data_IF_868380558852
#
_entry.id   IF_868380558852
#
_cell.length_a   1.000
_cell.length_b   1.000
_cell.length_c   1.000
_cell.angle_alpha   90.00
_cell.angle_beta   90.00
_cell.angle_gamma   90.00
#
_symmetry.space_group_name_H-M   'P 1'
#
loop_
_entity.id
_entity.type
_entity.pdbx_description
1 polymer ?
#
# COMPACT_ATOMS: atom_id res chain seq x y z
N UNK A 1 1.57 25.43 -9.81
CA UNK A 1 2.32 25.55 -8.33
C UNK A 1 4.05 24.99 -8.63
N UNK A 2 4.29 23.47 -9.02
CA UNK A 2 5.79 22.82 -8.81
C UNK A 2 6.41 24.05 -9.98
N UNK A 3 5.65 24.10 -10.99
CA UNK A 3 6.61 24.71 -12.32
C UNK A 3 7.26 26.25 -11.49
N UNK A 4 5.94 26.80 -10.87
CA UNK A 4 6.85 27.80 -10.15
C UNK A 4 7.98 28.01 -9.49
N UNK A 5 7.88 26.90 -8.12
CA UNK A 5 8.62 26.42 -7.59
C UNK A 5 9.93 26.19 -8.30
N UNK A 6 10.15 25.37 -9.31
CA UNK A 6 11.33 25.04 -10.37
C UNK A 6 11.82 26.23 -10.90
N UNK A 7 11.17 27.18 -11.42
CA UNK A 7 11.36 28.25 -11.83
C UNK A 7 12.22 29.30 -10.99
N UNK A 8 11.49 29.15 -9.53
CA UNK A 8 12.03 30.02 -8.13
C UNK A 8 13.80 29.74 -7.62
N UNK A 9 13.54 28.12 -7.81
CA UNK A 9 14.99 27.73 -7.45
C UNK A 9 15.34 26.89 -8.43
N UNK A 10 15.93 27.56 -9.24
CA UNK A 10 16.90 26.91 -10.42
C UNK A 10 18.32 25.93 -9.92
N UNK A 11 18.48 24.55 -10.89
CA UNK A 11 19.02 23.51 -10.62
C UNK A 11 20.90 24.63 -10.06
N UNK A 12 20.82 25.31 -11.06
CA UNK A 12 21.80 26.45 -11.00
C UNK A 12 21.55 27.46 -10.61
N UNK A 13 22.21 28.42 -9.44
CA UNK A 13 22.07 29.78 -9.27
C UNK A 13 23.30 30.15 -8.38
N UNK A 14 24.06 31.33 -9.62
CA UNK A 14 25.27 31.87 -9.28
C UNK A 14 25.13 32.95 -8.45
N UNK A 15 24.18 33.71 -7.76
CA UNK A 15 24.07 34.42 -6.29
C UNK A 15 24.31 33.57 -5.03
N UNK A 16 23.42 32.24 -5.03
CA UNK A 16 23.64 31.20 -4.31
C UNK A 16 24.94 29.98 -4.19
N UNK A 17 26.07 30.69 -5.04
CA UNK A 17 27.19 29.59 -4.83
C UNK A 17 26.88 28.99 -5.71
N UNK A 18 26.45 28.40 -6.83
CA UNK A 18 26.33 27.23 -8.01
C UNK A 18 25.09 26.27 -7.80
N UNK A 19 25.74 24.94 -8.25
CA UNK A 19 24.61 24.34 -7.83
C UNK A 19 23.51 23.70 -6.95
N UNK A 20 22.23 24.33 -6.54
CA UNK A 20 21.46 24.27 -5.60
C UNK A 20 20.69 22.78 -5.76
N UNK A 21 20.14 22.49 -5.02
CA UNK A 21 18.92 21.16 -5.05
C UNK A 21 18.25 21.97 -4.57
N UNK A 22 16.93 21.32 -5.99
CA UNK A 22 15.24 21.99 -6.42
C UNK A 22 14.79 21.81 -4.79
N UNK A 23 13.92 21.79 -4.32
CA UNK A 23 12.95 21.59 -3.45
C UNK A 23 11.86 20.88 -4.01
N UNK A 24 11.34 19.83 -3.40
CA UNK A 24 10.84 18.76 -3.54
C UNK A 24 9.30 19.00 -3.60
N UNK A 25 8.01 18.95 -4.09
CA UNK A 25 6.92 19.13 -3.82
C UNK A 25 6.05 17.79 -4.23
N UNK A 26 5.44 17.19 -2.64
CA UNK A 26 5.19 16.15 -3.44
C UNK A 26 3.65 16.43 -2.72
N UNK A 27 2.65 15.99 -3.93
CA UNK A 27 1.25 16.70 -3.23
C UNK A 27 0.26 14.87 -3.35
N UNK A 28 -0.93 14.97 -2.97
CA UNK A 28 -1.96 14.17 -2.73
C UNK A 28 -3.57 14.89 -2.01
N UNK A 29 -3.81 14.74 -3.25
CA UNK A 29 -5.50 15.60 -2.58
C UNK A 29 -4.95 16.87 -2.54
N UNK A 30 -5.81 17.18 -1.44
CA UNK A 30 -5.50 18.79 -0.40
C UNK A 30 -4.07 18.45 0.49
N UNK A 31 -3.64 17.32 0.86
CA UNK A 31 -2.00 17.48 1.31
C UNK A 31 -1.37 17.50 0.56
N UNK A 32 -0.02 18.76 0.91
CA UNK A 32 0.92 18.76 0.26
C UNK A 32 2.10 18.84 1.25
N UNK A 33 3.62 18.51 0.74
CA UNK A 33 4.87 18.45 1.55
C UNK A 33 5.63 18.50 0.61
N UNK A 34 6.65 19.74 0.95
CA UNK A 34 7.82 20.51 0.74
C UNK A 34 8.92 19.73 1.48
N UNK A 35 9.96 19.69 0.81
CA UNK A 35 11.38 19.07 0.86
C UNK A 35 12.41 19.41 0.36
N UNK A 36 13.45 20.13 1.31
CA UNK A 36 14.47 20.99 1.23
C UNK A 36 15.35 20.58 2.31
N UNK A 37 16.81 20.59 1.97
CA UNK A 37 18.02 20.79 2.69
C UNK A 37 17.74 22.02 3.96
N UNK A 38 17.65 23.30 3.49
CA UNK A 38 17.90 24.31 3.74
C UNK A 38 16.14 25.27 4.65
N UNK A 39 16.34 25.11 5.46
CA UNK A 39 15.09 26.11 6.26
C UNK A 39 14.80 27.05 5.44
N UNK A 40 15.52 27.96 5.05
CA UNK A 40 15.01 29.16 4.84
C UNK A 40 14.37 29.04 3.21
N UNK A 41 14.66 28.14 2.00
CA UNK A 41 14.03 27.65 1.39
C UNK A 41 13.31 27.51 1.39
N UNK A 42 12.56 26.25 2.59
CA UNK A 42 11.12 26.05 3.08
C UNK A 42 10.58 26.82 2.79
N UNK A 43 10.67 28.10 3.78
CA UNK A 43 10.31 29.37 4.29
C UNK A 43 9.71 30.45 3.28
N UNK A 44 11.04 29.88 2.16
CA UNK A 44 10.41 30.76 1.46
C UNK A 44 9.16 30.29 0.40
N UNK A 45 9.48 28.79 0.15
CA UNK A 45 8.16 27.89 -0.79
C UNK A 45 6.96 28.09 0.16
N UNK A 46 6.89 27.97 1.59
CA UNK A 46 5.64 28.62 2.41
C UNK A 46 4.98 29.93 2.15
N UNK A 47 5.79 30.59 1.80
CA UNK A 47 5.01 32.23 1.17
C UNK A 47 4.50 32.05 0.03
N UNK A 48 5.39 31.27 -0.85
CA UNK A 48 4.52 31.63 -2.14
C UNK A 48 3.61 30.67 -2.45
N UNK A 49 3.37 29.48 -1.24
CA UNK A 49 2.67 28.73 -1.46
C UNK A 49 1.64 29.53 -0.70
N UNK A 50 1.18 29.90 0.56
CA UNK A 50 0.41 31.25 0.59
C UNK A 50 -0.24 31.88 0.06
N UNK A 51 0.72 32.67 -1.02
CA UNK A 51 0.38 34.15 -2.02
C UNK A 51 -0.46 33.03 -3.11
N UNK A 52 0.37 31.98 -3.70
CA UNK A 52 -0.57 31.31 -4.83
C UNK A 52 -1.87 30.40 -4.23
N UNK A 53 -1.82 30.28 -2.78
CA UNK A 53 -3.23 29.60 -2.79
C UNK A 53 -4.29 30.79 -2.58
N UNK A 54 -4.04 32.13 -2.05
CA UNK A 54 -4.76 33.02 -1.73
C UNK A 54 -5.58 33.36 -3.55
N UNK A 55 -4.45 33.58 -4.46
CA UNK A 55 -5.35 34.17 -5.58
C UNK A 55 -6.48 33.00 -6.15
N UNK A 56 -6.43 31.58 -5.79
CA UNK A 56 -7.54 30.56 -5.57
C UNK A 56 -8.93 30.69 -4.38
N UNK A 57 -8.47 31.72 -3.16
CA UNK A 57 -9.33 31.59 -2.76
C UNK A 57 -9.66 30.86 -1.94
N UNK A 58 -8.36 30.14 -0.94
CA UNK A 58 -7.41 28.85 -0.14
C UNK A 58 -6.96 29.29 0.71
N UNK A 59 -6.86 29.02 2.02
CA UNK A 59 -5.92 28.96 3.29
C UNK A 59 -5.17 28.11 3.48
N UNK A 60 -4.18 28.01 4.17
CA UNK A 60 -3.40 27.09 4.43
C UNK A 60 -4.12 27.13 6.23
N UNK A 61 -4.27 26.14 6.84
CA UNK A 61 -4.78 25.89 8.29
C UNK A 61 -3.42 26.25 8.75
N UNK A 62 -3.60 26.96 9.76
CA UNK A 62 -2.24 27.07 10.65
C UNK A 62 -2.33 26.15 11.84
N UNK A 63 -2.65 25.32 11.94
CA UNK A 63 -2.49 24.09 12.98
C UNK A 63 -2.40 23.09 12.20
N UNK A 64 -2.72 22.82 10.99
CA UNK A 64 -2.10 21.77 10.13
C UNK A 64 -0.44 21.97 9.65
N UNK A 65 -0.46 23.05 9.15
CA UNK A 65 0.75 23.77 8.86
C UNK A 65 1.81 23.56 9.65
N UNK A 66 3.26 22.73 9.50
CA UNK A 66 4.57 22.67 10.81
C UNK A 66 5.12 22.38 9.81
N UNK A 67 6.49 22.83 10.28
CA UNK A 67 7.86 23.09 9.79
C UNK A 67 9.00 21.66 10.92
N UNK A 68 9.16 20.37 10.09
CA UNK A 68 9.38 19.88 10.66
C UNK A 68 10.70 18.93 10.29
N UNK A 69 12.04 18.92 10.72
CA UNK A 69 13.29 18.22 10.27
C UNK A 69 13.12 16.58 10.72
N UNK A 70 13.18 16.06 9.52
CA UNK A 70 13.45 14.28 9.59
C UNK A 70 14.73 13.49 10.28
N UNK A 71 15.40 14.63 10.80
CA UNK A 71 16.65 13.63 11.32
C UNK A 71 16.93 14.27 12.75
N UNK A 72 16.94 15.58 13.05
CA UNK A 72 17.20 16.11 14.23
C UNK A 72 15.93 16.95 14.91
N UNK A 73 15.75 16.72 15.86
CA UNK A 73 14.25 16.72 17.17
C UNK A 73 15.09 18.61 16.88
N UNK A 74 14.13 19.18 16.38
CA UNK A 74 13.58 20.62 16.72
C UNK A 74 12.05 20.76 17.09
N UNK A 75 12.20 20.54 18.18
CA UNK A 75 10.94 20.60 19.12
C UNK A 75 10.10 19.15 19.57
N UNK A 76 8.96 18.90 19.64
CA UNK A 76 7.81 18.02 20.18
C UNK A 76 7.80 16.30 19.33
N UNK A 77 8.30 16.80 17.96
CA UNK A 77 7.96 15.77 17.17
C UNK A 77 8.66 15.52 16.02
N UNK A 78 9.52 14.85 16.22
CA UNK A 78 10.31 14.32 14.93
C UNK A 78 9.50 13.61 13.28
N UNK A 79 9.96 14.24 12.30
CA UNK A 79 9.39 13.52 11.07
C UNK A 79 8.36 14.28 11.19
N UNK A 80 7.59 13.58 9.70
CA UNK A 80 5.98 14.22 9.52
C UNK A 80 4.91 13.47 8.88
N UNK A 81 3.59 13.48 9.49
CA UNK A 81 2.81 12.58 8.99
C UNK A 81 2.18 12.91 7.65
N UNK A 82 1.91 11.98 6.52
CA UNK A 82 1.61 12.00 5.43
C UNK A 82 0.84 11.13 4.77
N UNK A 83 -0.17 11.20 4.25
CA UNK A 83 -1.51 10.29 4.09
C UNK A 83 -1.48 9.10 5.29
N UNK A 84 -1.59 8.66 6.05
CA UNK A 84 -1.52 7.74 7.12
C UNK A 84 0.17 7.46 7.59
N UNK A 85 1.07 7.83 6.78
CA UNK A 85 2.56 7.43 7.09
C UNK A 85 3.08 8.47 7.88
N UNK A 86 3.85 7.87 8.58
CA UNK A 86 5.30 8.44 9.58
C UNK A 86 6.49 8.27 8.60
N UNK A 87 7.08 10.00 8.30
CA UNK A 87 8.23 9.39 7.78
C UNK A 87 9.25 10.32 8.36
N UNK A 88 9.82 9.71 8.77
CA UNK A 88 11.12 10.03 9.72
C UNK A 88 12.47 9.51 9.49
N UNK A 89 13.58 9.98 9.61
CA UNK A 89 15.10 9.46 9.68
C UNK A 89 15.72 9.27 10.86
N UNK A 90 16.49 8.30 10.91
CA UNK A 90 17.08 7.96 12.05
C UNK A 90 18.47 7.41 11.97
N UNK A 91 19.46 8.47 13.13
CA UNK A 91 21.44 8.15 12.76
C UNK A 91 21.28 6.71 13.01
N UNK A 92 22.14 6.40 12.05
CA UNK A 92 22.52 4.73 11.83
C UNK A 92 24.34 4.60 11.56
N UNK A 93 24.30 3.50 12.59
CA UNK A 93 25.72 3.74 12.27
C UNK A 93 26.67 3.21 10.96
N UNK A 94 27.78 3.24 10.71
CA UNK A 94 28.43 3.21 9.59
C UNK A 94 28.11 1.61 8.71
N UNK A 95 27.80 0.62 9.39
CA UNK A 95 27.57 -0.81 8.58
C UNK A 95 25.88 -0.64 8.59
N UNK A 96 25.29 0.38 8.75
CA UNK A 96 23.75 0.16 8.96
C UNK A 96 23.20 1.72 8.46
N UNK A 97 24.01 2.53 7.47
CA UNK A 97 23.72 3.93 6.80
C UNK A 97 23.38 3.30 5.78
N UNK A 98 22.05 4.33 4.99
CA UNK A 98 21.70 4.21 3.32
C UNK A 98 22.87 4.87 2.71
N UNK A 99 22.85 4.16 1.94
CA UNK A 99 24.09 4.94 0.36
C UNK A 99 23.01 5.87 -0.07
N UNK A 100 23.96 6.63 -0.50
CA UNK A 100 23.09 7.07 -1.95
C UNK A 100 23.48 6.51 -3.31
N UNK A 101 22.81 7.23 -4.47
CA UNK A 101 23.27 6.32 -5.87
C UNK A 101 24.63 6.25 -6.18
N UNK A 102 25.09 6.99 -5.39
CA UNK A 102 27.15 6.68 -5.47
C UNK A 102 27.42 6.26 -5.15
N UNK A 103 26.94 5.07 -3.79
CA UNK A 103 27.83 4.49 -2.91
C UNK A 103 27.73 5.34 -1.71
N UNK A 104 27.32 6.57 -1.57
CA UNK A 104 28.11 7.30 -0.56
C UNK A 104 27.38 7.64 0.53
N UNK A 105 27.92 6.74 1.73
CA UNK A 105 27.53 6.92 3.45
C UNK A 105 26.07 8.36 3.69
N UNK A 106 24.76 8.19 4.05
CA UNK A 106 24.33 9.26 4.50
C UNK A 106 24.41 9.57 5.97
N UNK A 107 24.62 8.29 6.39
CA UNK A 107 24.67 8.72 8.13
C UNK A 107 23.28 8.54 8.79
N UNK A 108 22.24 8.31 7.86
CA UNK A 108 21.11 7.89 8.22
C UNK A 108 19.93 6.96 7.78
N UNK A 109 19.02 6.14 8.60
CA UNK A 109 18.08 5.65 7.33
C UNK A 109 16.76 5.97 7.50
N UNK A 110 16.25 6.38 6.58
CA UNK A 110 15.05 6.48 6.39
C UNK A 110 13.94 5.30 6.89
N UNK A 111 13.22 5.70 7.85
CA UNK A 111 12.10 4.63 7.99
C UNK A 111 10.68 5.52 7.98
N UNK A 112 9.43 4.56 6.90
CA UNK A 112 8.38 5.27 6.82
C UNK A 112 7.37 4.02 7.31
N UNK A 113 6.42 4.27 8.31
CA UNK A 113 5.24 3.40 9.35
C UNK A 113 4.38 4.30 9.36
N UNK A 114 3.17 2.89 9.47
CA UNK A 114 2.44 3.65 9.66
C UNK A 114 1.83 4.68 10.93
N UNK A 115 1.02 5.57 10.48
CA UNK A 115 0.94 6.83 11.22
C UNK A 115 0.36 6.60 12.75
N UNK A 116 0.74 6.86 14.22
CA UNK A 116 0.36 6.46 15.18
C UNK A 116 -1.19 7.00 15.41
N UNK A 117 -2.07 7.80 14.94
CA UNK A 117 -3.52 8.31 14.83
C UNK A 117 -3.91 7.44 13.67
N UNK A 118 -2.89 6.75 12.38
CA UNK A 118 -3.97 5.65 11.72
C UNK A 118 -4.13 4.66 12.49
N UNK A 119 -3.00 3.81 12.55
CA UNK A 119 -2.99 2.70 14.24
C UNK A 119 -4.26 2.57 14.87
N UNK A 120 -4.65 3.98 15.64
CA UNK A 120 -5.33 4.52 16.56
C UNK A 120 -7.06 4.44 16.17
N UNK A 121 -7.06 4.86 14.92
CA UNK A 121 -8.78 4.87 14.04
C UNK A 121 -8.91 3.14 13.62
N UNK A 122 -7.64 2.73 13.47
CA UNK A 122 -8.03 0.96 12.87
C UNK A 122 -8.03 0.34 14.48
N UNK A 123 -7.67 0.39 15.57
CA UNK A 123 -7.87 -0.07 16.71
C UNK A 123 -9.72 0.69 16.78
N UNK A 124 -9.56 1.83 16.68
CA UNK A 124 -10.91 2.12 17.25
C UNK A 124 -12.25 1.25 16.02
N UNK A 125 -11.44 1.32 15.05
CA UNK A 125 -12.63 0.58 14.12
C UNK A 125 -13.13 -1.01 14.40
N UNK A 126 -12.06 -1.60 14.84
CA UNK A 126 -11.46 -3.24 15.46
C UNK A 126 -12.88 -3.16 16.50
N UNK A 127 -12.56 -2.11 17.54
CA UNK A 127 -13.00 -2.19 18.71
C UNK A 127 -14.79 -2.20 18.62
N UNK A 128 -15.25 -1.06 18.08
CA UNK A 128 -16.29 -0.87 17.35
C UNK A 128 -17.12 -2.02 16.83
N UNK A 129 -16.70 -2.78 16.00
CA UNK A 129 -16.79 -4.06 15.30
C UNK A 129 -16.82 -5.44 16.54
N UNK A 130 -16.15 -5.45 17.31
CA UNK A 130 -16.10 -6.47 18.43
C UNK A 130 -17.69 -5.89 19.26
N UNK A 131 -17.73 -4.69 19.64
CA UNK A 131 -18.64 -4.41 20.55
C UNK A 131 -20.21 -4.69 19.92
N UNK A 132 -19.98 -3.82 18.61
CA UNK A 132 -21.85 -4.44 18.30
C UNK A 132 -21.94 -6.13 18.20
N UNK A 133 -20.56 -6.80 17.78
CA UNK A 133 -20.89 -8.57 17.78
C UNK A 133 -21.34 -9.03 19.12
N UNK A 134 -21.01 -8.38 20.30
CA UNK A 134 -20.93 -9.13 21.71
C UNK A 134 -21.82 -10.52 21.68
N UNK A 135 -22.99 -10.14 21.53
CA UNK A 135 -23.90 -11.29 21.25
C UNK A 135 -23.82 -12.61 19.91
N UNK A 136 -22.89 -11.82 19.19
CA UNK A 136 -22.89 -12.57 17.74
C UNK A 136 -21.99 -14.22 18.02
N UNK A 137 -22.41 -14.89 17.05
CA UNK A 137 -21.20 -16.19 16.98
C UNK A 137 -19.84 -15.99 16.60
N UNK A 138 -18.93 -16.87 17.11
CA UNK A 138 -17.70 -16.38 16.15
C UNK A 138 -16.64 -16.40 15.07
N UNK A 139 -18.20 -16.83 14.26
CA UNK A 139 -17.79 -16.77 12.51
C UNK A 139 -18.37 -15.73 11.80
N UNK A 140 -19.49 -15.40 12.59
CA UNK A 140 -19.96 -13.70 12.54
C UNK A 140 -18.97 -12.77 12.82
N UNK A 141 -18.16 -13.21 13.87
CA UNK A 141 -17.64 -11.85 14.53
C UNK A 141 -16.05 -11.95 13.81
N UNK A 142 -15.82 -13.56 13.02
CA UNK A 142 -13.93 -13.43 12.09
C UNK A 142 -14.62 -12.56 10.93
N UNK A 143 -15.99 -13.20 10.21
CA UNK A 143 -16.29 -12.29 9.05
C UNK A 143 -16.80 -11.28 8.71
N UNK A 144 -16.84 -10.24 9.81
CA UNK A 144 -16.80 -9.24 9.80
C UNK A 144 -15.36 -8.26 10.52
N UNK A 145 -14.47 -8.91 11.18
CA UNK A 145 -12.79 -8.64 11.20
C UNK A 145 -11.95 -8.78 9.96
N UNK A 146 -12.24 -9.75 9.29
CA UNK A 146 -11.09 -10.28 8.47
C UNK A 146 -11.22 -9.19 7.21
N UNK A 147 -12.18 -8.47 6.28
CA UNK A 147 -11.97 -7.81 5.52
C UNK A 147 -11.40 -6.75 6.29
N UNK A 148 -11.36 -5.99 7.21
CA UNK A 148 -10.88 -5.00 7.96
C UNK A 148 -9.15 -4.80 8.04
N UNK A 149 -9.19 -6.34 8.42
CA UNK A 149 -7.74 -6.48 8.75
C UNK A 149 -7.04 -6.80 7.41
N UNK A 150 -7.47 -7.47 6.39
CA UNK A 150 -6.84 -7.98 5.13
C UNK A 150 -6.75 -6.29 4.46
N UNK A 151 -7.43 -5.17 4.63
CA UNK A 151 -7.54 -4.27 3.75
C UNK A 151 -6.45 -3.01 3.91
N UNK A 152 -6.79 -2.84 5.81
CA UNK A 152 -5.41 -2.42 6.41
C UNK A 152 -3.91 -2.66 6.37
N UNK A 153 -3.93 -4.29 6.46
CA UNK A 153 -2.52 -4.91 6.31
C UNK A 153 -2.27 -4.88 4.24
N UNK A 154 -3.15 -4.71 3.66
CA UNK A 154 -2.60 -4.75 2.01
C UNK A 154 -2.00 -3.63 1.94
N UNK A 155 -3.08 -2.43 2.73
CA UNK A 155 -2.26 -0.71 2.55
C UNK A 155 -1.10 -0.33 2.73
N UNK A 156 -0.86 -0.99 4.38
CA UNK A 156 0.47 -0.80 4.82
C UNK A 156 1.75 -1.56 4.74
N UNK A 157 1.49 -2.77 3.13
CA UNK A 157 2.35 -3.86 3.14
C UNK A 157 3.48 -3.34 2.18
N UNK A 158 3.69 -1.82 1.95
CA UNK A 158 4.32 -1.37 1.37
C UNK A 158 5.78 -1.11 1.98
N UNK A 159 5.57 -0.82 3.60
CA UNK A 159 6.58 0.10 3.93
C UNK A 159 6.54 -0.54 5.35
N UNK A 160 7.26 -0.36 5.94
CA UNK A 160 7.81 -0.92 7.31
C UNK A 160 6.91 -0.80 8.34
N UNK A 161 6.20 -1.97 8.42
CA UNK A 161 4.87 -1.87 9.33
C UNK A 161 4.79 -3.53 10.22
N UNK A 162 5.97 -4.31 10.19
CA UNK A 162 5.90 -5.37 10.88
C UNK A 162 5.76 -5.45 12.40
N UNK A 163 6.22 -3.88 12.76
CA UNK A 163 6.48 -3.79 14.43
C UNK A 163 4.95 -3.30 14.67
N UNK A 164 4.15 -2.77 13.51
CA UNK A 164 3.03 -2.05 14.16
C UNK A 164 2.12 -3.38 13.56
N UNK A 165 2.19 -4.09 13.19
CA UNK A 165 1.46 -5.52 12.69
C UNK A 165 1.54 -6.10 14.11
N UNK A 166 2.36 -6.67 14.54
CA UNK A 166 2.80 -7.44 15.68
C UNK A 166 2.19 -6.95 17.23
N UNK A 167 1.92 -4.95 17.73
CA UNK A 167 1.40 -4.83 18.49
C UNK A 167 0.11 -4.83 18.05
N UNK A 168 -0.40 -4.78 16.84
CA UNK A 168 -1.87 -4.80 16.47
C UNK A 168 -2.73 -5.98 16.95
N UNK A 169 -1.41 -7.22 16.50
CA UNK A 169 -2.28 -8.77 16.72
C UNK A 169 -2.13 -8.61 18.16
N UNK A 170 -1.52 -8.52 18.87
CA UNK A 170 -1.31 -8.59 20.42
C UNK A 170 -2.80 -7.78 20.75
N UNK A 171 -2.60 -6.58 20.66
CA UNK A 171 -3.80 -6.01 20.92
C UNK A 171 -5.27 -6.19 20.59
N UNK A 172 -5.50 -6.94 19.78
CA UNK A 172 -6.59 -7.81 19.08
C UNK A 172 -6.92 -9.12 19.82
N UNK A 173 -5.61 -9.75 20.21
CA UNK A 173 -5.89 -10.60 21.09
C UNK A 173 -6.52 -10.60 22.15
N UNK A 174 -5.83 -9.52 23.06
CA UNK A 174 -6.30 -9.38 24.01
C UNK A 174 -7.91 -8.69 23.98
N UNK A 175 -8.28 -7.92 23.12
CA UNK A 175 -9.80 -8.01 22.74
C UNK A 175 -10.67 -8.78 23.10
N UNK A 176 -10.23 -9.74 21.80
CA UNK A 176 -10.85 -10.68 22.23
C UNK A 176 -10.87 -12.03 23.12
N UNK A 177 -9.73 -12.26 23.98
CA UNK A 177 -9.87 -12.76 24.97
C UNK A 177 -11.31 -12.32 26.18
N UNK A 178 -11.33 -10.82 26.23
CA UNK A 178 -12.09 -10.29 26.67
C UNK A 178 -13.72 -10.35 26.22
N UNK A 179 -13.82 -10.71 25.21
CA UNK A 179 -14.70 -10.59 24.13
C UNK A 179 -15.79 -12.62 25.16
N UNK A 180 -14.21 -13.79 24.56
CA UNK A 180 -14.66 -14.33 24.90
C UNK A 180 -14.28 -14.79 26.58
N UNK A 181 -14.33 -14.11 27.36
CA UNK A 181 -14.11 -14.58 28.63
C UNK A 181 -15.71 -13.69 29.52
N UNK A 182 -16.11 -12.70 28.45
CA UNK A 182 -17.67 -11.90 28.88
C UNK A 182 -18.58 -13.07 28.81
N UNK A 183 -18.07 -13.77 27.64
CA UNK A 183 -19.53 -15.04 27.19
C UNK A 183 -19.49 -15.92 28.24
N UNK A 184 -18.30 -16.00 28.98
CA UNK A 184 -18.12 -17.21 29.67
C UNK A 184 -17.87 -17.03 31.17
N UNK A 185 -18.45 -16.03 32.19
CA UNK A 185 -18.08 -15.74 33.00
C UNK A 185 -17.17 -16.75 34.30
N UNK A 186 -18.00 -18.34 34.21
CA UNK A 186 -18.19 -19.04 35.00
C UNK A 186 -16.73 -20.20 34.57
N UNK A 187 -16.49 -20.33 33.45
CA UNK A 187 -15.04 -20.65 33.06
C UNK A 187 -13.85 -20.31 33.16
N UNK A 188 -12.97 -21.19 33.27
CA UNK A 188 -11.82 -21.20 33.46
C UNK A 188 -11.02 -20.58 31.67
N UNK A 189 -9.86 -19.89 32.16
CA UNK A 189 -8.67 -18.97 30.75
C UNK A 189 -8.45 -20.42 30.10
N UNK A 190 -7.98 -21.37 30.53
CA UNK A 190 -7.57 -22.51 29.63
C UNK A 190 -8.66 -23.44 29.17
N UNK A 191 -10.02 -23.61 29.74
CA UNK A 191 -11.17 -23.81 28.82
C UNK A 191 -11.32 -22.66 27.65
N UNK A 192 -11.13 -21.23 28.13
CA UNK A 192 -11.58 -20.29 26.80
C UNK A 192 -10.85 -20.22 25.91
N UNK A 193 -9.06 -20.86 25.92
CA UNK A 193 -8.47 -20.51 24.99
C UNK A 193 -8.67 -21.47 24.21
N UNK A 194 -8.66 -23.01 24.64
CA UNK A 194 -8.94 -24.15 23.69
C UNK A 194 -9.98 -24.22 22.94
N UNK A 195 -11.34 -23.34 23.34
CA UNK A 195 -12.60 -23.43 23.19
C UNK A 195 -12.59 -22.51 21.49
N UNK A 196 -11.96 -21.35 21.96
CA UNK A 196 -11.63 -20.28 20.67
C UNK A 196 -10.96 -20.59 19.81
N UNK A 197 -9.69 -20.84 20.51
CA UNK A 197 -8.24 -20.46 19.81
C UNK A 197 -7.79 -22.20 19.36
N UNK A 198 -8.05 -22.29 17.90
CA UNK A 198 -7.31 -23.82 17.44
C UNK A 198 -6.01 -23.58 17.06
N UNK A 199 -5.24 -24.99 17.10
CA UNK A 199 -3.50 -24.73 16.88
C UNK A 199 -3.78 -25.16 15.54
N UNK A 200 -3.36 -24.62 14.84
CA UNK A 200 -2.82 -24.78 13.46
C UNK A 200 -1.09 -25.16 13.31
N UNK A 201 -0.96 -26.30 12.45
CA UNK A 201 0.75 -26.91 12.60
C UNK A 201 1.51 -26.14 11.37
N UNK A 202 2.14 -25.36 12.57
CA UNK A 202 3.13 -24.30 11.88
C UNK A 202 2.93 -22.70 11.96
N UNK A 203 1.61 -22.70 12.56
CA UNK A 203 1.28 -21.00 12.34
C UNK A 203 0.68 -20.91 14.03
N UNK A 204 0.80 -21.51 14.66
CA UNK A 204 0.26 -21.87 16.37
C UNK A 204 -1.31 -21.48 16.48
N UNK A 205 -1.87 -20.83 17.63
CA UNK A 205 -2.67 -20.53 18.46
C UNK A 205 -3.10 -19.18 17.61
N UNK A 206 -4.81 -19.62 16.37
CA UNK A 206 -4.96 -18.93 16.06
C UNK A 206 -6.99 -19.04 16.56
N UNK A 207 -7.43 -17.86 16.51
CA UNK A 207 -8.70 -17.42 16.78
C UNK A 207 -9.07 -17.95 15.49
N UNK A 208 -10.10 -19.22 16.09
CA UNK A 208 -10.70 -19.76 14.97
C UNK A 208 -12.13 -20.70 15.53
N UNK A 209 -13.52 -20.61 14.17
CA UNK A 209 -14.61 -21.00 14.44
C UNK A 209 -14.44 -22.58 13.38
N UNK A 210 -15.18 -23.23 14.38
CA UNK A 210 -15.93 -24.77 12.92
C UNK A 210 -17.23 -24.52 12.22
N UNK A 211 -16.88 -24.00 11.32
CA UNK A 211 -18.43 -24.21 10.54
C UNK A 211 -18.68 -25.14 9.49
N UNK A 212 -19.77 -25.71 9.32
CA UNK A 212 -20.49 -26.96 8.00
C UNK A 212 -18.85 -26.77 7.04
N UNK A 213 -18.86 -25.11 6.70
CA UNK A 213 -18.10 -25.46 5.13
C UNK A 213 -16.54 -25.51 5.50
N UNK A 214 -16.14 -25.68 7.08
CA UNK A 214 -15.07 -26.20 7.49
C UNK A 214 -14.57 -24.81 8.79
N UNK A 215 -12.79 -24.74 8.86
CA UNK A 215 -12.63 -24.07 9.96
C UNK A 215 -12.37 -22.44 9.18
N UNK A 216 -13.14 -21.50 9.80
CA UNK A 216 -13.05 -20.23 9.62
C UNK A 216 -11.95 -19.38 10.19
N UNK A 217 -10.96 -18.82 10.35
CA UNK A 217 -9.89 -18.45 10.81
C UNK A 217 -9.81 -16.69 11.02
N UNK A 218 -9.49 -15.95 12.35
CA UNK A 218 -9.13 -14.85 11.82
C UNK A 218 -7.65 -14.18 10.84
N UNK A 219 -7.86 -13.42 10.32
CA UNK A 219 -6.62 -12.76 9.75
C UNK A 219 -5.42 -12.26 10.55
N UNK A 220 -4.15 -12.50 10.22
CA UNK A 220 -3.21 -11.92 10.94
C UNK A 220 -2.58 -11.19 10.20
N UNK A 221 -2.39 -9.65 11.49
CA UNK A 221 -1.68 -8.95 10.29
C UNK A 221 -0.10 -9.08 9.88
N UNK A 222 0.46 -9.33 11.01
CA UNK A 222 1.84 -10.13 10.69
C UNK A 222 1.86 -11.22 9.62
N UNK A 223 0.74 -11.96 9.21
CA UNK A 223 1.24 -12.89 8.07
C UNK A 223 1.16 -12.19 6.77
N UNK A 224 0.84 -10.72 6.48
CA UNK A 224 1.27 -9.71 5.15
C UNK A 224 2.18 -9.63 4.83
N UNK A 225 2.97 -10.26 3.99
CA UNK A 225 4.26 -10.24 3.24
C UNK A 225 4.48 -8.28 3.25
N UNK A 226 5.34 -7.84 3.53
CA UNK A 226 6.15 -6.67 3.33
C UNK A 226 6.16 -6.34 1.82
N UNK A 227 5.11 -5.86 0.75
CA UNK A 227 6.15 -6.12 -0.81
C UNK A 227 6.63 -4.18 -1.12
N UNK A 228 7.87 -4.31 -1.12
CA UNK A 228 8.19 -2.56 -0.96
C UNK A 228 7.47 -2.32 -2.45
N UNK A 229 7.34 -1.29 -2.70
CA UNK A 229 6.86 -0.54 -3.78
C UNK A 229 7.82 0.06 -4.69
N UNK A 230 7.93 -0.21 -6.02
CA UNK A 230 9.08 -0.24 -7.45
C UNK A 230 8.85 0.97 -7.53
N UNK A 231 9.47 2.24 -7.44
CA UNK A 231 8.82 3.51 -8.20
C UNK A 231 9.10 3.30 -10.10
N UNK A 232 8.51 3.87 -10.44
CA UNK A 232 8.71 4.14 -12.40
C UNK A 232 9.92 4.81 -12.21
N UNK A 233 11.11 4.44 -12.81
CA UNK A 233 12.02 4.37 -13.54
C UNK A 233 12.38 5.83 -14.00
N UNK A 234 12.35 7.12 -13.35
CA UNK A 234 13.19 8.23 -13.92
C UNK A 234 11.95 9.06 -14.72
N UNK A 235 11.87 9.33 -16.44
CA UNK A 235 11.04 10.23 -16.90
C UNK A 235 10.13 9.18 -17.92
N UNK A 236 10.04 8.03 -17.29
CA UNK A 236 9.31 6.65 -17.90
C UNK A 236 7.76 7.18 -17.59
N UNK A 237 7.42 7.22 -19.16
CA UNK A 237 5.81 7.46 -18.95
C UNK A 237 4.76 6.45 -19.88
N UNK A 238 3.86 6.53 -19.23
CA UNK A 238 2.68 5.20 -19.88
C UNK A 238 2.71 5.85 -21.40
N UNK A 239 3.05 7.01 -22.07
CA UNK A 239 3.04 7.04 -23.38
C UNK A 239 4.82 6.91 -23.81
N UNK A 240 5.91 6.76 -23.20
CA UNK A 240 6.96 6.60 -23.65
C UNK A 240 7.60 5.69 -24.74
N UNK A 241 6.25 4.69 -24.90
CA UNK A 241 6.63 3.45 -26.09
C UNK A 241 7.05 2.08 -25.61
N UNK A 242 7.76 2.38 -24.43
CA UNK A 242 8.25 1.05 -23.94
C UNK A 242 7.26 0.10 -23.47
N UNK A 243 6.64 -0.92 -24.64
CA UNK A 243 5.59 -1.43 -23.92
C UNK A 243 6.01 -2.60 -23.23
N UNK A 244 7.48 -3.20 -23.56
CA UNK A 244 8.00 -3.92 -22.21
C UNK A 244 8.09 -3.81 -21.10
N UNK A 245 8.78 -2.51 -20.66
CA UNK A 245 8.58 -2.17 -19.06
C UNK A 245 6.94 -1.76 -18.59
N UNK A 246 6.19 -1.31 -19.35
CA UNK A 246 4.72 -1.13 -18.88
C UNK A 246 3.94 -2.22 -19.07
N UNK A 247 3.78 -3.43 -19.88
CA UNK A 247 3.66 -4.87 -19.54
C UNK A 247 3.97 -5.84 -18.72
N UNK A 248 5.01 -5.47 -18.35
CA UNK A 248 5.77 -6.40 -16.71
C UNK A 248 5.55 -5.58 -15.42
N UNK A 249 5.13 -4.34 -15.39
CA UNK A 249 4.40 -3.64 -14.50
C UNK A 249 2.89 -3.52 -14.19
N UNK A 250 2.16 -3.94 -15.56
CA UNK A 250 0.95 -4.26 -15.82
C UNK A 250 0.64 -5.69 -14.67
N UNK A 251 1.57 -6.47 -15.07
CA UNK A 251 1.50 -7.93 -14.52
C UNK A 251 1.94 -7.89 -13.35
N UNK A 252 1.94 -6.78 -12.51
CA UNK A 252 2.21 -6.83 -10.79
C UNK A 252 1.75 -5.86 -10.61
N UNK A 253 0.96 -5.32 -11.10
CA UNK A 253 -0.54 -4.07 -10.70
C UNK A 253 -1.22 -4.92 -9.73
N UNK A 254 -1.78 -4.24 -8.44
CA UNK A 254 -2.37 -5.12 -7.71
C UNK A 254 -4.29 -5.85 -7.96
N UNK A 255 -4.45 -4.72 -9.00
CA UNK A 255 -5.92 -4.36 -9.51
C UNK A 255 -5.85 -5.60 -10.42
N UNK A 256 -4.46 -6.69 -10.99
CA UNK A 256 -4.55 -7.40 -11.79
C UNK A 256 -4.60 -8.68 -11.36
N UNK A 257 -5.71 -9.77 -11.48
CA UNK A 257 -5.95 -11.06 -11.10
C UNK A 257 -4.74 -12.12 -11.44
N UNK A 258 -4.46 -12.54 -10.27
CA UNK A 258 -3.23 -13.90 -10.82
C UNK A 258 -3.51 -14.39 -12.27
N UNK A 259 -4.45 -14.76 -12.66
CA UNK A 259 -4.63 -15.27 -13.61
C UNK A 259 -3.93 -14.64 -14.69
N UNK A 260 -4.41 -13.53 -15.43
CA UNK A 260 -4.36 -12.93 -15.84
C UNK A 260 -2.82 -11.87 -15.60
N UNK A 261 -2.19 -11.75 -14.86
CA UNK A 261 -0.65 -11.72 -14.19
C UNK A 261 0.04 -12.49 -15.04
N UNK A 262 -0.45 -14.16 -14.34
CA UNK A 262 0.40 -15.07 -15.23
C UNK A 262 0.83 -15.44 -16.55
N UNK A 263 -0.63 -15.06 -17.84
CA UNK A 263 -0.79 -14.67 -18.83
C UNK A 263 -0.55 -13.79 -19.29
N UNK A 264 -0.33 -12.39 -19.08
CA UNK A 264 0.98 -11.13 -19.64
C UNK A 264 2.22 -11.64 -19.49
N UNK A 265 2.75 -12.51 -18.34
CA UNK A 265 4.17 -13.32 -18.09
C UNK A 265 4.01 -14.34 -19.31
N UNK A 266 3.29 -15.44 -19.00
CA UNK A 266 3.47 -16.20 -20.77
C UNK A 266 3.44 -15.62 -21.96
N UNK A 267 2.66 -14.86 -22.34
CA UNK A 267 2.63 -13.97 -23.65
C UNK A 267 3.68 -12.86 -23.84
N UNK A 268 4.78 -12.80 -23.13
CA UNK A 268 5.09 -11.67 -22.51
C UNK A 268 5.18 -9.84 -23.07
N UNK A 269 3.14 -10.09 -22.75
CA UNK A 269 2.99 -9.00 -22.54
C UNK A 269 2.02 -8.52 -23.83
N UNK A 270 2.01 -9.16 -24.73
CA UNK A 270 1.33 -9.14 -26.03
C UNK A 270 0.43 -9.82 -26.07
N UNK A 271 -0.93 -9.08 -26.81
CA UNK A 271 -2.03 -9.57 -27.32
C UNK A 271 -1.79 -11.60 -28.01
N UNK A 272 -2.63 -12.64 -27.94
CA UNK A 272 -1.91 -13.73 -28.78
C UNK A 272 -2.82 -13.45 -30.57
N UNK A 273 -3.69 -12.84 -30.08
CA UNK A 273 -4.35 -11.91 -31.56
C UNK A 273 -3.62 -11.10 -32.74
N UNK A 274 -3.68 -10.08 -31.89
CA UNK A 274 -3.03 -8.89 -32.84
C UNK A 274 -1.85 -8.95 -32.42
N UNK A 275 -0.94 -9.51 -31.79
CA UNK A 275 0.66 -9.90 -31.52
C UNK A 275 0.98 -8.04 -30.86
N UNK A 276 0.14 -7.40 -30.95
CA UNK A 276 0.88 -5.80 -30.27
C UNK A 276 0.59 -6.21 -28.61
N UNK A 277 1.43 -4.93 -27.94
CA UNK A 277 1.47 -5.38 -26.30
C UNK A 277 0.74 -4.51 -25.93
N UNK A 278 -0.10 -5.30 -24.94
CA UNK A 278 -1.37 -4.66 -24.02
C UNK A 278 -0.47 -2.75 -23.36
N UNK A 279 -1.70 -2.25 -23.35
CA UNK A 279 -0.94 -0.81 -22.64
C UNK A 279 -2.06 -0.65 -21.52
N UNK A 280 -1.67 0.05 -20.73
CA UNK A 280 -2.34 0.21 -19.13
C UNK A 280 -3.97 0.86 -19.25
N UNK A 281 -4.28 1.47 -20.34
CA UNK A 281 -5.83 1.61 -20.85
C UNK A 281 -6.35 0.66 -21.34
N UNK A 282 -5.95 -0.56 -21.64
CA UNK A 282 -6.20 -1.87 -22.30
C UNK A 282 -7.47 -2.39 -22.08
N UNK A 283 -8.48 -2.80 -22.22
CA UNK A 283 -9.37 -3.70 -21.68
C UNK A 283 -8.69 -5.01 -22.05
N UNK A 284 -8.65 -5.79 -21.23
CA UNK A 284 -7.90 -7.47 -20.86
C UNK A 284 -9.20 -8.23 -20.65
N UNK A 285 -8.74 -9.43 -21.89
CA UNK A 285 -10.07 -10.80 -21.64
C UNK A 285 -9.48 -11.43 -21.77
N UNK A 286 -9.98 -12.54 -21.13
CA UNK A 286 -9.28 -14.15 -20.64
C UNK A 286 -10.37 -14.96 -21.87
N UNK A 287 -9.57 -15.15 -22.56
CA UNK A 287 -10.39 -16.28 -23.58
C UNK A 287 -9.74 -18.01 -23.88
N UNK A 288 -10.47 -18.56 -23.98
CA UNK A 288 -9.98 -20.06 -24.55
C UNK A 288 -9.46 -20.12 -25.86
N UNK A 289 -7.79 -20.89 -26.21
CA UNK A 289 -7.42 -21.00 -27.75
C UNK A 289 -8.72 -21.84 -28.10
N UNK A 290 -8.72 -23.16 -27.74
CA UNK A 290 -9.88 -24.10 -28.26
C UNK A 290 -11.04 -23.14 -27.22
N UNK A 291 -12.25 -22.73 -28.15
CA UNK A 291 -13.36 -22.71 -27.35
C UNK A 291 -14.24 -23.85 -27.09
N UNK A 292 -15.01 -23.92 -25.81
CA UNK A 292 -15.58 -24.92 -24.92
C UNK A 292 -16.52 -25.65 -25.80
N UNK A 293 -17.36 -24.43 -26.58
CA UNK A 293 -18.16 -25.40 -27.65
C UNK A 293 -17.56 -26.67 -28.73
N UNK A 294 -16.16 -26.24 -29.04
CA UNK A 294 -15.56 -27.18 -29.75
C UNK A 294 -14.76 -28.49 -28.76
N UNK A 295 -15.34 -28.40 -27.54
CA UNK A 295 -14.66 -29.46 -26.25
C UNK A 295 -13.48 -28.76 -25.61
N UNK A 296 -12.61 -27.68 -25.61
CA UNK A 296 -11.80 -26.77 -25.04
C UNK A 296 -12.43 -27.11 -23.61
N UNK A 297 -10.96 -27.39 -22.71
CA UNK A 297 -11.31 -27.61 -21.58
C UNK A 297 -10.62 -26.06 -20.95
N UNK A 298 -11.17 -26.05 -19.53
CA UNK A 298 -10.94 -24.71 -18.66
C UNK A 298 -9.62 -24.99 -17.56
N UNK A 299 -8.50 -25.26 -19.06
CA UNK A 299 -7.34 -25.22 -18.05
C UNK A 299 -6.09 -23.89 -18.45
N UNK A 300 -5.39 -24.12 -18.02
CA UNK A 300 -4.30 -22.86 -18.11
C UNK A 300 -3.79 -22.84 -19.49
N UNK A 301 -3.75 -24.20 -19.83
CA UNK A 301 -2.87 -24.49 -21.11
C UNK A 301 -3.64 -24.00 -22.34
N UNK A 302 -4.99 -23.70 -22.09
CA UNK A 302 -5.99 -23.86 -23.05
C UNK A 302 -6.17 -22.08 -22.67
N UNK A 303 -5.57 -21.47 -21.89
CA UNK A 303 -6.05 -20.11 -21.86
C UNK A 303 -5.05 -18.88 -22.27
N UNK A 304 -5.91 -17.52 -23.01
CA UNK A 304 -4.74 -16.79 -23.67
C UNK A 304 -5.44 -15.41 -23.01
N UNK A 305 -4.86 -14.05 -23.37
CA UNK A 305 -5.49 -12.53 -22.73
C UNK A 305 -5.53 -12.18 -23.94
N UNK A 306 -6.39 -11.87 -24.24
CA UNK A 306 -6.52 -10.95 -25.38
C UNK A 306 -6.84 -9.31 -25.09
N UNK A 307 -7.25 -8.56 -26.28
CA UNK A 307 -7.79 -7.01 -25.88
C UNK A 307 -9.16 -7.33 -26.45
N UNK A 308 -10.15 -6.73 -25.26
CA UNK A 308 -11.73 -6.94 -25.60
C UNK A 308 -12.31 -6.97 -27.60
N UNK A 309 -11.58 -5.89 -27.95
CA UNK A 309 -12.12 -6.05 -29.50
C UNK A 309 -11.34 -6.95 -30.23
N UNK A 310 -9.97 -7.63 -29.83
CA UNK A 310 -9.61 -9.00 -30.29
C UNK A 310 -10.37 -10.27 -29.84
N UNK A 311 -10.99 -10.39 -28.52
CA UNK A 311 -11.33 -11.53 -28.21
C UNK A 311 -13.10 -11.06 -28.73
N UNK A 312 -13.47 -10.67 -29.23
CA UNK A 312 -15.17 -9.86 -30.07
C UNK A 312 -14.89 -10.63 -31.27
N UNK A 313 -13.75 -10.19 -31.81
CA UNK A 313 -13.34 -11.25 -33.05
C UNK A 313 -13.13 -12.15 -33.69
N UNK A 314 -12.53 -12.29 -32.75
CA UNK A 314 -12.44 -14.17 -32.16
C UNK A 314 -13.71 -15.08 -31.76
N UNK A 315 -14.16 -14.49 -30.74
CA UNK A 315 -15.41 -15.38 -30.79
C UNK A 315 -16.62 -15.29 -31.90
N UNK A 316 -16.15 -14.56 -33.08
CA UNK A 316 -17.06 -14.39 -34.01
C UNK A 316 -16.71 -15.05 -34.93
N UNK A 317 -15.73 -15.43 -35.05
CA UNK A 317 -15.24 -16.17 -36.18
C UNK A 317 -14.97 -17.68 -35.98
N UNK A 318 -14.92 -18.03 -34.47
CA UNK A 318 -15.17 -19.30 -33.18
C UNK A 318 -16.16 -19.87 -33.98
N UNK A 319 -17.22 -19.13 -34.35
CA UNK A 319 -18.75 -19.84 -34.51
C UNK A 319 -19.05 -19.40 -32.83
N UNK A 320 -20.51 -19.40 -32.60
CA UNK A 320 -21.60 -19.71 -31.91
C UNK A 320 -21.74 -21.14 -30.97
#
# INVERSE_FOLDING_TARGET
>A
MEERIKQAFPRWDAKRGGHCQPPHLIRYADDLVVLHADLSIVQQCQQMLSEWLTQMGLTLHPSKTRITHTLHPQGETDGFDFPGFTVRQFPAGKYHTAHNAYGTPLGFKTLIQPSPTSIKRHQEKLKQIIERHQAATQSQLIAALNPVIIGWSNYFSTVVSSQAYQGLDHWLYLQLKDWATHRHPRKSQRWITNKYWLLHRGEGWTFAAVTPDGIQRLAVHNRTAIKRHIKVQGNRSPFDADCLYWSTRMGRHPQIGQQVASLLKGQRGKCAHCQLFFKDRDLLEIDHIIPRAQGGKDEFTNLQLLHRHCHDVKSANDGR
#
